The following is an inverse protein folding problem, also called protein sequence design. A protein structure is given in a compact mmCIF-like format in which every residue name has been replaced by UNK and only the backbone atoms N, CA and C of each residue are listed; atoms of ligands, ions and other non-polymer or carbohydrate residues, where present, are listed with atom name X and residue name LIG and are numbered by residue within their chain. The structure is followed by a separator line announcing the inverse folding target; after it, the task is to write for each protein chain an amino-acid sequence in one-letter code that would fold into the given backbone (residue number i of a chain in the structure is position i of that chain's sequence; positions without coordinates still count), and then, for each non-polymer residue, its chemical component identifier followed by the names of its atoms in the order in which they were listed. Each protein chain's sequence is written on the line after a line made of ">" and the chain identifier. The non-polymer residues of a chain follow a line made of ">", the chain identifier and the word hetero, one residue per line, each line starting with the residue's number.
data_IF_407721001992
#
_entry.id   IF_407721001992
#
_cell.length_a   1.000
_cell.length_b   1.000
_cell.length_c   1.000
_cell.angle_alpha   90.00
_cell.angle_beta   90.00
_cell.angle_gamma   90.00
#
_symmetry.space_group_name_H-M   'P 1'
#
loop_
_entity.id
_entity.type
_entity.pdbx_description
1 polymer ?
#
# COMPACT_ATOMS: atom_id res chain seq x y z
N UNK A 1 -8.43 7.88 20.72
CA UNK A 1 -7.55 6.58 19.48
C UNK A 1 -8.44 5.51 18.86
N UNK A 2 -8.89 5.78 17.54
CA UNK A 2 -9.59 5.06 16.74
C UNK A 2 -9.04 4.32 15.89
N UNK A 3 -8.73 2.48 16.01
CA UNK A 3 -8.07 2.10 14.79
C UNK A 3 -8.57 1.53 13.92
N UNK A 4 -9.43 2.21 13.65
CA UNK A 4 -10.60 2.06 12.23
C UNK A 4 -10.63 0.09 12.18
N UNK A 5 -11.00 -0.28 13.83
CA UNK A 5 -11.31 -2.14 13.52
C UNK A 5 -13.01 -2.41 13.03
N UNK A 6 -13.23 -1.45 12.56
CA UNK A 6 -15.05 -1.52 12.45
C UNK A 6 -15.83 -2.20 12.94
N UNK A 7 -15.57 -2.51 14.26
CA UNK A 7 -16.25 -3.17 15.37
C UNK A 7 -17.74 -2.42 15.99
N UNK A 8 -17.33 -0.97 16.07
CA UNK A 8 -18.20 -0.34 16.49
C UNK A 8 -19.81 -0.07 15.65
N UNK A 9 -19.20 -0.08 13.99
CA UNK A 9 -19.74 -0.02 13.23
C UNK A 9 -20.18 -1.27 13.12
N UNK A 10 -20.58 -2.60 13.20
CA UNK A 10 -20.47 -3.58 13.20
C UNK A 10 -22.02 -3.89 13.95
N UNK A 11 -21.61 -3.36 15.29
CA UNK A 11 -22.33 -3.82 16.72
C UNK A 11 -23.61 -2.53 16.67
N UNK A 12 -23.75 -1.62 15.74
CA UNK A 12 -24.12 -0.63 15.95
C UNK A 12 -25.94 -1.09 15.85
N UNK A 13 -26.57 -0.76 16.70
CA UNK A 13 -27.95 -1.52 16.62
C UNK A 13 -29.00 -0.81 15.79
N UNK A 14 -28.10 0.57 14.83
CA UNK A 14 -29.08 1.73 14.31
C UNK A 14 -28.00 1.90 13.23
N UNK A 15 -26.79 1.08 12.54
CA UNK A 15 -26.64 1.26 11.41
C UNK A 15 -25.82 2.11 11.18
N UNK A 16 -25.44 2.90 12.51
CA UNK A 16 -24.91 4.48 12.02
C UNK A 16 -23.37 3.95 11.29
N UNK A 17 -22.99 4.77 10.40
CA UNK A 17 -21.17 4.36 10.04
C UNK A 17 -20.62 5.21 10.68
N UNK A 18 -20.42 4.73 11.73
CA UNK A 18 -19.01 5.43 12.90
C UNK A 18 -18.01 5.30 12.43
N UNK A 19 -17.83 4.51 11.87
CA UNK A 19 -15.84 4.71 11.34
C UNK A 19 -16.09 4.98 10.08
N UNK A 20 -16.54 4.81 8.83
CA UNK A 20 -16.10 5.13 8.00
C UNK A 20 -16.76 6.23 7.49
N UNK A 21 -17.98 7.05 8.38
CA UNK A 21 -18.66 8.44 8.29
C UNK A 21 -18.56 9.08 9.68
N UNK A 22 -18.67 8.30 10.74
CA UNK A 22 -18.17 10.09 11.50
C UNK A 22 -16.43 9.78 11.88
N UNK A 23 -16.02 8.53 12.55
CA UNK A 23 -14.81 9.06 12.60
C UNK A 23 -13.56 9.66 11.75
N UNK A 24 -13.75 8.88 10.41
CA UNK A 24 -13.02 9.36 9.23
C UNK A 24 -13.29 10.73 8.89
N UNK A 25 -14.30 11.74 9.32
CA UNK A 25 -14.99 12.93 9.16
C UNK A 25 -14.06 13.86 10.06
N UNK A 26 -14.47 13.32 11.21
CA UNK A 26 -13.80 14.13 12.63
C UNK A 26 -12.39 13.94 12.80
N UNK A 27 -11.72 13.02 12.11
CA UNK A 27 -10.18 12.89 11.62
C UNK A 27 -9.84 13.56 10.54
N UNK A 28 -10.79 13.74 9.18
CA UNK A 28 -10.17 14.60 8.60
C UNK A 28 -10.46 16.21 9.13
N UNK A 29 -11.10 16.81 9.92
CA UNK A 29 -11.34 18.02 10.39
C UNK A 29 -10.77 18.61 11.43
N UNK A 30 -9.78 17.61 11.65
CA UNK A 30 -8.94 17.74 13.30
C UNK A 30 -7.79 17.72 12.05
N UNK A 31 -7.23 17.18 11.22
CA UNK A 31 -6.05 17.32 10.38
C UNK A 31 -6.19 18.91 9.80
N UNK A 32 -7.62 19.23 9.21
CA UNK A 32 -7.48 20.97 8.76
C UNK A 32 -7.39 21.60 9.93
N UNK A 33 -7.52 21.53 11.21
CA UNK A 33 -7.59 22.58 12.64
C UNK A 33 -6.46 22.48 12.64
N UNK A 34 -5.09 21.30 11.57
CA UNK A 34 -3.53 21.61 12.31
C UNK A 34 -3.57 20.93 13.81
N UNK A 35 -4.31 20.19 14.38
CA UNK A 35 -4.46 19.38 15.36
C UNK A 35 -4.00 18.10 14.52
N UNK A 36 -2.33 17.89 14.54
CA UNK A 36 -1.81 16.76 13.83
C UNK A 36 -0.83 16.14 15.12
N UNK A 37 -0.34 15.17 15.78
CA UNK A 37 0.36 14.54 16.18
C UNK A 37 1.70 14.39 15.60
N UNK A 38 2.85 14.70 15.90
CA UNK A 38 4.09 14.36 15.23
C UNK A 38 4.10 13.41 14.38
N UNK A 39 4.31 12.46 15.22
CA UNK A 39 4.46 11.09 14.64
C UNK A 39 3.65 10.75 13.30
N UNK A 40 2.37 11.52 13.26
CA UNK A 40 1.67 11.39 12.01
C UNK A 40 1.96 12.35 11.03
N UNK A 41 2.16 13.50 11.65
CA UNK A 41 2.48 14.21 10.29
C UNK A 41 3.91 14.12 9.64
N UNK A 42 4.81 13.23 10.58
CA UNK A 42 6.07 12.76 9.99
C UNK A 42 5.56 11.63 8.80
N UNK A 43 4.77 10.71 9.15
CA UNK A 43 4.32 9.61 8.38
C UNK A 43 3.40 10.12 7.31
N UNK A 44 2.92 11.02 6.91
CA UNK A 44 2.48 12.02 5.90
C UNK A 44 3.59 12.36 5.10
N UNK A 45 4.30 13.28 5.59
CA UNK A 45 5.65 13.97 5.25
C UNK A 45 6.04 12.82 4.31
N UNK A 46 6.53 11.31 4.83
CA UNK A 46 7.39 10.39 4.34
C UNK A 46 6.18 10.07 2.97
N UNK A 47 5.34 9.43 3.25
CA UNK A 47 4.34 9.54 2.06
C UNK A 47 4.43 10.77 0.96
N UNK A 48 4.15 11.72 1.24
CA UNK A 48 4.25 12.30 -0.12
C UNK A 48 5.93 12.80 -0.27
N UNK A 49 7.01 12.17 0.11
CA UNK A 49 8.43 12.88 -0.25
C UNK A 49 8.93 11.38 -0.61
N UNK A 50 8.67 10.36 -0.36
CA UNK A 50 9.06 8.54 -0.18
C UNK A 50 8.36 7.54 -0.80
N UNK A 51 6.62 8.09 -1.12
CA UNK A 51 5.77 7.03 -1.81
C UNK A 51 5.34 6.35 -0.67
N UNK A 52 5.77 6.54 0.75
CA UNK A 52 5.74 5.38 1.89
C UNK A 52 5.40 5.89 3.04
N UNK A 53 4.99 5.68 4.12
CA UNK A 53 4.44 6.07 5.68
C UNK A 53 6.53 5.83 6.29
N UNK A 54 7.01 4.87 5.68
CA UNK A 54 8.04 4.12 6.25
C UNK A 54 9.38 5.43 6.29
N UNK A 55 9.20 6.26 5.39
CA UNK A 55 10.45 6.71 5.35
C UNK A 55 11.52 6.24 4.30
N UNK A 56 11.41 5.04 4.04
CA UNK A 56 12.11 4.34 2.94
C UNK A 56 12.30 5.16 1.46
N UNK A 57 13.57 4.71 1.16
CA UNK A 57 13.50 4.77 -0.53
C UNK A 57 13.12 3.95 -1.71
N UNK A 58 12.10 4.53 -2.26
CA UNK A 58 11.91 3.86 -3.81
C UNK A 58 12.36 2.88 -3.88
N UNK A 59 13.63 2.88 -4.23
CA UNK A 59 14.73 2.05 -5.33
C UNK A 59 15.11 0.64 -4.01
N UNK A 60 14.93 0.62 -2.98
CA UNK A 60 14.46 -0.02 -1.75
C UNK A 60 13.53 -1.79 -1.90
N UNK A 61 12.49 -0.64 -2.52
CA UNK A 61 11.44 -1.89 -2.51
C UNK A 61 11.44 -3.02 -2.74
N UNK A 62 12.32 -3.27 -3.69
CA UNK A 62 12.07 -4.88 -4.66
C UNK A 62 13.49 -5.42 -3.73
N UNK A 63 13.74 -5.40 -2.76
CA UNK A 63 15.34 -5.70 -2.16
C UNK A 63 14.93 -7.03 -1.84
N UNK A 64 13.65 -7.08 -1.08
CA UNK A 64 13.27 -8.54 -0.38
C UNK A 64 13.21 -9.54 -1.59
N UNK A 65 13.47 -9.49 -2.57
CA UNK A 65 12.96 -10.33 -3.76
C UNK A 65 14.15 -10.94 -4.15
N UNK A 66 15.54 -10.36 -3.79
CA UNK A 66 16.83 -10.39 -4.25
C UNK A 66 17.36 -11.81 -4.36
N UNK A 67 17.17 -12.54 -3.07
CA UNK A 67 17.19 -13.94 -2.64
C UNK A 67 16.49 -15.01 -3.09
N UNK A 68 15.38 -14.71 -3.93
CA UNK A 68 13.96 -15.49 -4.34
C UNK A 68 15.22 -16.57 -5.70
N UNK A 69 14.37 -17.59 -6.03
CA UNK A 69 14.81 -18.51 -7.16
C UNK A 69 13.47 -19.34 -7.10
N UNK A 70 12.65 -19.42 -8.29
CA UNK A 70 13.39 -17.99 -9.29
C UNK A 70 12.73 -16.76 -8.90
N UNK A 71 13.35 -15.74 -9.53
CA UNK A 71 14.03 -14.21 -9.50
C UNK A 71 12.13 -13.97 -9.83
N UNK A 72 11.86 -12.85 -9.25
CA UNK A 72 10.65 -11.79 -9.26
C UNK A 72 10.83 -10.95 -10.43
N UNK A 73 10.01 -11.15 -11.36
CA UNK A 73 9.90 -10.12 -12.32
C UNK A 73 9.70 -9.07 -11.83
N UNK A 74 10.41 -7.88 -12.15
CA UNK A 74 10.27 -6.02 -12.16
C UNK A 74 9.96 -5.54 -13.16
N UNK A 75 8.22 -5.27 -13.28
CA UNK A 75 7.72 -5.15 -14.84
C UNK A 75 8.77 -3.71 -15.38
N UNK A 76 9.03 -3.33 -14.85
CA UNK A 76 9.87 -2.01 -15.78
C UNK A 76 11.27 -2.82 -16.34
N UNK A 77 12.24 -3.86 -15.86
CA UNK A 77 13.05 -4.89 -16.36
C UNK A 77 12.39 -5.65 -17.42
N UNK A 78 11.53 -6.18 -16.75
CA UNK A 78 11.50 -7.56 -18.20
C UNK A 78 10.55 -6.82 -19.09
N UNK A 79 9.92 -5.91 -19.22
CA UNK A 79 9.05 -5.47 -20.24
C UNK A 79 7.86 -6.33 -20.96
N UNK A 80 7.62 -7.66 -20.18
CA UNK A 80 6.63 -8.47 -21.34
C UNK A 80 5.39 -8.66 -19.69
N UNK A 81 3.97 -8.54 -20.92
CA UNK A 81 3.07 -8.96 -20.05
C UNK A 81 3.26 -10.08 -19.10
N UNK A 82 2.05 -10.08 -18.09
CA UNK A 82 2.35 -11.09 -16.75
C UNK A 82 1.06 -10.98 -16.87
N UNK A 83 0.68 -12.15 -16.11
CA UNK A 83 -1.28 -12.79 -15.96
C UNK A 83 -1.54 -11.84 -14.42
N UNK A 84 -0.19 -11.94 -13.58
CA UNK A 84 -0.67 -11.22 -12.23
C UNK A 84 0.48 -9.98 -12.04
N UNK A 85 -0.22 -8.75 -12.02
CA UNK A 85 0.44 -8.10 -11.24
C UNK A 85 0.30 -8.14 -9.80
N UNK A 86 1.54 -8.35 -8.71
CA UNK A 86 1.35 -8.15 -7.26
C UNK A 86 1.65 -6.42 -7.07
N UNK A 87 0.31 -5.85 -6.44
CA UNK A 87 0.95 -4.76 -5.60
C UNK A 87 1.70 -5.64 -4.40
N UNK A 88 2.68 -5.15 -3.69
CA UNK A 88 3.30 -5.60 -2.86
C UNK A 88 2.85 -4.65 -1.54
N UNK A 89 2.94 -3.81 -1.61
CA UNK A 89 2.52 -2.77 -0.36
C UNK A 89 4.04 -2.63 1.02
N UNK A 90 3.44 -1.17 1.34
CA UNK A 90 4.74 -0.90 2.31
C UNK A 90 5.32 -1.47 3.03
N UNK A 91 4.59 -2.60 4.05
CA UNK A 91 5.34 -3.33 4.62
C UNK A 91 5.46 -4.48 4.40
N UNK A 92 5.38 -5.61 3.41
CA UNK A 92 5.87 -6.43 3.04
C UNK A 92 7.52 -5.96 2.00
N UNK A 93 7.79 -4.88 1.87
CA UNK A 93 8.51 -3.99 0.91
C UNK A 93 9.68 -3.74 1.89
N UNK A 94 9.49 -3.28 3.02
CA UNK A 94 10.45 -2.20 3.88
C UNK A 94 10.81 -3.01 5.42
N UNK A 95 9.45 -3.48 5.65
CA UNK A 95 9.86 -3.96 7.71
C UNK A 95 10.39 -5.26 7.25
N UNK A 96 11.11 -6.05 7.75
CA UNK A 96 12.15 -7.07 7.60
C UNK A 96 11.40 -8.27 8.41
N UNK A 97 10.47 -8.36 9.31
CA UNK A 97 9.58 -9.22 9.52
C UNK A 97 8.50 -9.55 8.73
N UNK A 98 8.04 -8.55 7.80
CA UNK A 98 7.12 -9.15 7.05
C UNK A 98 7.55 -8.95 5.83
N UNK A 99 8.84 -8.96 5.40
CA UNK A 99 9.76 -9.38 4.12
C UNK A 99 9.44 -10.58 3.80
N UNK A 100 9.28 -11.93 5.20
CA UNK A 100 9.31 -13.52 5.65
C UNK A 100 7.94 -13.73 4.49
N UNK A 101 6.76 -12.85 5.23
CA UNK A 101 5.12 -13.36 4.44
C UNK A 101 5.09 -12.91 3.08
N UNK A 102 6.38 -11.69 2.25
CA UNK A 102 6.37 -11.90 1.22
C UNK A 102 6.90 -12.95 -0.13
N UNK A 103 8.36 -12.99 0.28
CA UNK A 103 8.93 -14.46 0.57
C UNK A 103 7.94 -15.46 -0.08
N UNK A 104 7.35 -15.90 1.34
CA UNK A 104 6.77 -17.13 1.31
C UNK A 104 5.41 -16.98 -0.19
N UNK A 105 5.29 -16.00 -0.10
CA UNK A 105 3.48 -15.80 -1.13
C UNK A 105 4.03 -15.73 -2.48
N UNK A 106 5.78 -15.22 -2.66
CA UNK A 106 6.22 -15.16 -3.50
C UNK A 106 6.56 -17.21 -4.18
N UNK A 107 7.05 -17.65 -3.37
CA UNK A 107 7.54 -19.35 -3.60
C UNK A 107 6.08 -20.24 -4.02
N UNK A 108 5.08 -19.49 -3.19
CA UNK A 108 3.57 -19.83 -3.36
C UNK A 108 3.61 -20.11 -5.32
N UNK A 109 3.48 -18.30 -5.50
CA UNK A 109 3.29 -18.35 -6.91
C UNK A 109 4.11 -19.07 -8.05
N UNK A 110 5.32 -19.00 -7.26
CA UNK A 110 6.51 -20.28 -7.98
C UNK A 110 5.76 -21.50 -8.31
N UNK A 111 5.99 -22.29 -7.02
CA UNK A 111 5.30 -23.65 -7.31
C UNK A 111 3.98 -23.59 -7.90
N UNK A 112 2.87 -22.94 -8.05
CA UNK A 112 1.86 -22.59 -8.80
C UNK A 112 1.59 -22.82 -10.60
N UNK A 113 3.04 -22.03 -10.70
CA UNK A 113 3.23 -20.84 -11.93
C UNK A 113 3.04 -20.40 -12.41
N UNK A 114 2.46 -19.32 -11.52
CA UNK A 114 1.34 -18.27 -11.73
C UNK A 114 2.84 -17.53 -12.52
N UNK A 115 2.31 -16.62 -13.50
CA UNK A 115 2.93 -15.87 -14.07
C UNK A 115 2.62 -14.39 -13.51
N UNK A 116 3.30 -13.68 -12.92
CA UNK A 116 3.30 -12.37 -11.55
C UNK A 116 4.67 -11.46 -11.97
N UNK A 117 4.62 -10.22 -11.88
CA UNK A 117 5.05 -9.10 -12.04
C UNK A 117 4.79 -8.35 -10.80
N UNK A 118 5.97 -7.69 -10.34
CA UNK A 118 5.56 -6.78 -9.55
C UNK A 118 5.95 -5.32 -9.84
N UNK A 119 5.92 -3.79 -9.54
CA UNK A 119 6.18 -2.73 -9.67
C UNK A 119 7.64 -2.12 -9.19
N UNK A 120 7.75 -2.62 -8.22
CA UNK A 120 9.37 -2.39 -7.36
C UNK A 120 9.08 -1.01 -7.38
N UNK A 121 9.92 -0.50 -7.66
CA UNK A 121 10.21 1.72 -7.22
C UNK A 121 9.61 1.99 -7.86
N UNK A 122 8.44 1.65 -9.30
CA UNK A 122 7.49 3.10 -9.23
C UNK A 122 5.98 2.42 -8.41
N UNK A 123 5.98 1.52 -8.03
CA UNK A 123 5.15 1.53 -6.57
C UNK A 123 4.90 2.49 -5.63
N UNK A 124 4.25 3.18 -5.44
CA UNK A 124 3.62 3.60 -4.04
C UNK A 124 2.77 3.39 -3.38
N UNK A 125 2.57 3.52 -2.07
CA UNK A 125 1.52 3.11 -0.67
C UNK A 125 0.24 3.55 -1.56
N UNK A 126 -1.07 2.73 -1.30
CA UNK A 126 -1.86 2.66 -1.65
C UNK A 126 -2.83 3.22 -0.75
N UNK A 127 -2.31 4.49 -0.18
CA UNK A 127 -2.67 5.65 0.79
C UNK A 127 -3.88 4.89 1.68
N UNK A 128 -4.03 4.05 1.90
CA UNK A 128 -5.53 3.12 2.97
C UNK A 128 -4.81 3.92 4.44
N UNK A 129 -3.28 4.17 4.85
CA UNK A 129 -3.13 4.95 6.07
C UNK A 129 -3.20 6.07 6.23
N UNK A 130 -3.48 6.56 5.14
CA UNK A 130 -3.55 8.08 5.31
C UNK A 130 -5.22 8.22 4.91
N UNK A 131 -5.71 7.53 4.16
CA UNK A 131 -7.46 7.53 4.32
C UNK A 131 -7.52 7.67 5.24
N UNK A 132 -7.47 6.51 6.29
CA UNK A 132 -8.07 6.17 7.31
C UNK A 132 -7.86 7.12 8.66
N UNK A 133 -6.60 7.89 8.82
CA UNK A 133 -5.96 9.12 9.34
C UNK A 133 -6.91 10.30 8.90
N UNK A 134 -7.42 10.06 8.00
CA UNK A 134 -8.59 11.83 7.53
C UNK A 134 -7.64 12.67 6.18
N UNK A 135 -6.46 11.89 5.70
CA UNK A 135 -5.61 12.40 5.16
C UNK A 135 -6.32 12.41 3.44
N UNK A 136 -7.47 13.09 3.18
CA UNK A 136 -8.05 12.39 1.92
C UNK A 136 -6.95 12.86 1.12
N UNK A 137 -6.92 14.12 0.95
CA UNK A 137 -5.83 14.39 -0.28
C UNK A 137 -4.75 13.92 -0.96
N UNK A 138 -4.03 13.48 0.40
CA UNK A 138 -2.78 12.41 -0.04
C UNK A 138 -3.05 10.94 -0.56
N UNK A 139 -4.28 10.59 0.30
CA UNK A 139 -4.87 9.31 -0.92
C UNK A 139 -4.58 9.44 -2.12
N UNK A 140 -5.65 10.63 -2.67
CA UNK A 140 -6.27 10.62 -3.68
C UNK A 140 -4.53 10.61 -4.77
N UNK A 141 -3.77 11.62 -4.58
CA UNK A 141 -2.39 11.85 -5.07
C UNK A 141 -1.74 10.59 -5.30
N UNK A 142 -1.48 9.62 -4.21
CA UNK A 142 -1.09 8.35 -3.87
C UNK A 142 -1.51 7.09 -5.08
N UNK A 143 -3.11 7.13 -5.32
CA UNK A 143 -3.98 6.52 -5.86
C UNK A 143 -3.99 6.79 -7.17
N UNK A 144 -3.88 8.11 -7.78
CA UNK A 144 -3.48 8.68 -9.03
C UNK A 144 -2.19 8.36 -9.00
N UNK A 145 -1.18 8.33 -8.81
CA UNK A 145 0.39 7.99 -9.22
C UNK A 145 0.34 6.57 -9.52
N UNK A 146 -0.66 5.87 -8.85
CA UNK A 146 -0.37 4.14 -8.93
C UNK A 146 -1.14 3.87 -9.71
N UNK A 147 -2.10 4.54 -10.73
CA UNK A 147 -3.07 4.19 -11.61
C UNK A 147 -2.02 4.60 -13.43
N UNK A 148 -1.75 5.94 -12.61
CA UNK A 148 -0.63 6.11 -13.68
C UNK A 148 0.49 5.24 -14.20
N UNK A 149 0.76 4.27 -13.30
CA UNK A 149 2.19 3.19 -13.54
C UNK A 149 1.14 2.09 -13.81
N UNK A 150 0.35 1.65 -13.29
CA UNK A 150 -0.80 0.53 -13.83
C UNK A 150 -1.18 0.84 -15.50
N UNK A 151 -1.10 1.71 -15.76
CA UNK A 151 -1.40 1.73 -17.70
C UNK A 151 -0.06 1.97 -18.09
N UNK A 152 0.78 1.79 -17.71
CA UNK A 152 2.42 1.48 -18.63
C UNK A 152 2.55 0.17 -18.79
N UNK A 153 1.50 -0.97 -18.20
CA UNK A 153 1.65 -2.06 -18.26
C UNK A 153 0.83 -3.13 -18.57
N UNK A 154 0.97 -4.02 -18.87
CA UNK A 154 0.00 -5.06 -19.33
C UNK A 154 0.18 -6.52 -18.34
N UNK A 155 -1.11 -6.52 -18.17
CA UNK A 155 -1.47 -7.84 -17.02
C UNK A 155 -2.64 -8.14 -17.05
N UNK A 156 -3.02 -9.31 -16.30
CA UNK A 156 -5.07 -9.88 -16.39
C UNK A 156 -5.27 -9.10 -15.47
N UNK A 157 -4.86 -9.65 -14.17
CA UNK A 157 -5.45 -9.83 -12.80
C UNK A 157 -4.28 -8.29 -11.95
N UNK A 158 -4.81 -7.92 -10.90
CA UNK A 158 -3.97 -7.27 -9.83
C UNK A 158 -4.59 -7.93 -8.15
N UNK A 159 -3.21 -8.74 -7.70
CA UNK A 159 -3.07 -9.38 -6.66
C UNK A 159 -2.90 -8.34 -5.69
N UNK A 160 -3.47 -7.78 -4.51
CA UNK A 160 -3.19 -6.90 -3.86
C UNK A 160 -3.61 -7.85 -2.39
N UNK A 161 -2.50 -7.91 -1.52
CA UNK A 161 -2.82 -8.44 -0.19
C UNK A 161 -3.68 -7.83 1.18
#
# INVERSE_FOLDING_TARGET
>A
MCVSCYACTEFCPKNIPLTPGLLARAKEELLLAGTIPQELQEAFENSQRYGNPLGESPRKRADWAEDLTPDVVIMRKGKRPVDVLWFVGDYPSYHPRVQKTAKAMAKIFNILNVDFGILGPEESSDGDSQRLAGESGLFEVLAEKNGKVFEKYQFNDIFHD
#
